data_IF_725780881322
#
_entry.id   IF_725780881322
#
_cell.length_a   1.000
_cell.length_b   1.000
_cell.length_c   1.000
_cell.angle_alpha   90.00
_cell.angle_beta   90.00
_cell.angle_gamma   90.00
#
_symmetry.space_group_name_H-M   'P 1'
#
loop_
_entity.id
_entity.type
_entity.pdbx_description
1 polymer ?
#
# COMPACT_ATOMS: atom_id res chain seq x y z
N UNK A 1 1.79 -0.29 -4.56
CA UNK A 1 1.31 -1.06 -3.36
C UNK A 1 2.02 -2.66 -3.67
N UNK A 2 2.61 -3.30 -2.85
CA UNK A 2 3.33 -4.49 -2.95
C UNK A 2 1.58 -5.29 -2.45
N UNK A 3 1.34 -6.35 -3.19
CA UNK A 3 0.64 -7.34 -2.42
C UNK A 3 0.69 -8.79 -3.20
N UNK A 4 -0.71 -9.20 -2.88
CA UNK A 4 -0.64 -10.97 -3.43
C UNK A 4 -2.14 -11.10 -4.46
N UNK A 5 -2.22 -11.97 -4.86
CA UNK A 5 -3.03 -12.62 -5.20
C UNK A 5 -4.47 -12.65 -4.48
N UNK A 6 -4.96 -12.96 -3.21
CA UNK A 6 -5.32 -13.39 -2.52
C UNK A 6 -4.71 -12.65 -1.08
N UNK A 7 -5.32 -11.57 -0.82
CA UNK A 7 -4.87 -10.76 0.43
C UNK A 7 -6.28 -9.33 0.77
N UNK A 8 -7.24 -9.54 1.67
CA UNK A 8 -8.32 -8.54 2.20
C UNK A 8 -7.47 -7.47 2.35
N UNK A 9 -6.46 -7.47 3.34
CA UNK A 9 -6.10 -6.35 4.09
C UNK A 9 -5.62 -5.25 2.52
N UNK A 10 -5.26 -5.87 1.44
CA UNK A 10 -5.02 -4.99 0.42
C UNK A 10 -5.85 -4.86 -0.52
N UNK A 11 -7.42 -5.55 -0.52
CA UNK A 11 -8.16 -5.15 -0.91
C UNK A 11 -9.15 -3.96 -0.39
N UNK A 12 -8.62 -4.11 1.26
CA UNK A 12 -9.36 -2.54 1.89
C UNK A 12 -8.36 -1.78 1.86
N UNK A 13 -7.42 -1.62 1.60
CA UNK A 13 -6.63 -0.54 1.33
C UNK A 13 -6.58 0.16 0.05
N UNK A 14 -7.29 -1.21 -1.16
CA UNK A 14 -7.52 -0.37 -2.32
C UNK A 14 -8.80 0.65 -2.17
N UNK A 15 -10.29 -0.37 -1.78
CA UNK A 15 -10.92 0.45 -1.38
C UNK A 15 -11.06 1.77 -0.68
N UNK A 16 -10.09 1.75 0.23
CA UNK A 16 -9.76 3.23 1.34
C UNK A 16 -9.42 4.13 0.29
N UNK A 17 -8.53 4.16 -0.65
CA UNK A 17 -8.05 4.90 -1.56
C UNK A 17 -8.76 5.10 -2.48
N UNK A 18 -9.65 4.19 -3.54
CA UNK A 18 -10.41 4.80 -4.08
C UNK A 18 -11.41 5.04 -3.99
N UNK A 19 -11.73 5.23 -2.73
CA UNK A 19 -13.18 5.81 -1.80
C UNK A 19 -12.48 7.66 -1.48
N UNK A 20 -11.02 7.62 -1.87
CA UNK A 20 -10.33 9.03 -1.97
C UNK A 20 -10.12 9.87 -3.17
N UNK A 21 -10.23 8.91 -4.25
CA UNK A 21 -10.61 9.47 -5.25
C UNK A 21 -9.02 9.04 -6.70
N UNK A 22 -8.80 8.43 -5.63
CA UNK A 22 -7.32 7.75 -6.25
C UNK A 22 -7.94 6.17 -7.59
N UNK A 23 -8.00 6.78 -8.50
CA UNK A 23 -8.23 5.83 -9.63
C UNK A 23 -7.18 4.70 -9.84
N UNK A 24 -5.85 5.18 -10.12
CA UNK A 24 -4.96 4.01 -10.50
C UNK A 24 -3.89 3.88 -9.27
N UNK A 25 -4.03 2.66 -8.82
CA UNK A 25 -3.16 2.11 -7.55
C UNK A 25 -1.95 1.05 -8.75
N UNK A 26 -0.95 0.73 -8.88
CA UNK A 26 0.50 0.36 -9.14
C UNK A 26 0.61 -0.62 -8.06
N UNK A 27 0.42 -2.00 -8.67
CA UNK A 27 0.23 -3.77 -7.79
C UNK A 27 1.50 -4.24 -8.43
N UNK A 28 2.17 -4.30 -7.43
CA UNK A 28 3.20 -5.28 -7.46
C UNK A 28 3.34 -6.64 -6.74
N UNK A 29 3.32 -7.50 -7.52
CA UNK A 29 2.30 -8.80 -6.97
C UNK A 29 3.90 -9.15 -6.71
N UNK A 30 4.19 -10.01 -5.42
CA UNK A 30 5.03 -10.33 -4.84
C UNK A 30 4.84 -11.92 -4.74
N UNK A 31 3.81 -12.56 -4.39
CA UNK A 31 3.67 -14.19 -4.66
C UNK A 31 3.47 -14.40 -6.16
N UNK A 32 4.09 -13.47 -7.33
CA UNK A 32 4.06 -13.65 -9.14
C UNK A 32 5.51 -13.96 -9.09
N UNK A 33 6.36 -13.26 -8.22
CA UNK A 33 7.86 -12.93 -8.42
C UNK A 33 8.49 -13.08 -6.62
N UNK A 34 9.47 -13.79 -6.75
CA UNK A 34 10.02 -14.00 -5.42
C UNK A 34 11.31 -13.21 -5.08
N UNK A 35 11.71 -12.21 -6.50
CA UNK A 35 12.32 -11.31 -6.23
C UNK A 35 12.06 -10.04 -5.73
N UNK A 36 10.54 -9.94 -5.99
CA UNK A 36 9.91 -8.81 -5.58
C UNK A 36 9.33 -8.81 -4.21
N UNK A 37 9.24 -9.98 -3.99
CA UNK A 37 9.51 -9.90 -2.26
C UNK A 37 11.01 -9.57 -1.14
N UNK A 38 11.83 -9.84 -1.67
CA UNK A 38 12.90 -9.58 -1.36
C UNK A 38 13.47 -7.98 -1.37
N UNK A 39 13.08 -7.42 -2.95
CA UNK A 39 12.72 -6.09 -2.72
C UNK A 39 11.83 -5.31 -1.75
N UNK A 40 10.66 -6.00 -1.82
CA UNK A 40 9.63 -5.32 -0.90
C UNK A 40 10.72 -5.28 0.55
N UNK A 41 11.23 -6.55 0.90
CA UNK A 41 11.79 -6.66 2.38
C UNK A 41 12.79 -5.37 2.71
N UNK A 42 13.52 -5.71 1.66
CA UNK A 42 14.74 -4.96 1.29
C UNK A 42 14.07 -3.17 1.61
N UNK A 43 13.42 -2.51 0.74
CA UNK A 43 12.69 -1.63 0.71
C UNK A 43 12.05 -0.76 2.16
N UNK A 44 11.24 -2.04 2.46
CA UNK A 44 9.92 -1.39 3.50
C UNK A 44 10.39 -1.75 5.26
N UNK A 45 11.72 -3.18 5.17
CA UNK A 45 11.60 -4.20 6.60
C UNK A 45 11.14 -4.59 7.07
N UNK A 46 9.67 -4.52 6.30
CA UNK A 46 8.32 -5.88 6.40
C UNK A 46 8.31 -6.80 5.47
N UNK A 47 7.66 -7.67 5.76
CA UNK A 47 7.30 -9.33 5.85
C UNK A 47 5.97 -9.47 5.16
N UNK A 48 5.00 -8.61 5.31
CA UNK A 48 3.51 -8.56 5.49
C UNK A 48 3.44 -8.46 4.06
N UNK A 49 2.32 -8.21 3.60
CA UNK A 49 1.37 -7.79 2.54
C UNK A 49 -0.15 -7.18 3.30
N UNK A 50 -0.59 -5.60 2.63
CA UNK A 50 0.47 -5.06 1.71
C UNK A 50 1.31 -3.86 2.29
N UNK A 51 2.48 -3.26 1.10
CA UNK A 51 3.31 -2.27 1.67
C UNK A 51 3.21 -1.09 0.66
N UNK A 52 2.24 0.02 1.00
CA UNK A 52 1.80 1.13 0.53
C UNK A 52 2.79 1.92 0.68
N UNK A 53 3.12 2.37 -0.84
CA UNK A 53 3.86 3.87 -0.96
C UNK A 53 2.90 4.96 -1.69
N UNK A 54 2.89 6.05 -1.06
CA UNK A 54 2.48 7.15 -1.95
C UNK A 54 3.53 8.07 -2.39
N UNK A 55 3.89 8.23 -3.54
CA UNK A 55 5.13 8.51 -4.47
C UNK A 55 6.53 8.00 -3.85
N UNK A 56 6.90 8.52 -3.29
CA UNK A 56 8.33 8.10 -2.70
C UNK A 56 8.01 7.93 -0.93
N UNK A 57 7.42 7.62 -0.43
CA UNK A 57 7.06 7.70 0.42
C UNK A 57 6.31 6.32 1.21
N UNK A 58 6.95 5.50 2.03
CA UNK A 58 6.55 4.28 2.61
C UNK A 58 6.06 4.69 3.86
N UNK A 59 4.11 4.58 3.46
CA UNK A 59 3.11 4.05 4.73
C UNK A 59 3.03 3.18 5.11
N UNK A 60 3.61 2.25 4.96
CA UNK A 60 3.59 0.76 5.71
C UNK A 60 1.91 -0.28 5.29
N UNK A 61 1.67 -0.63 6.38
CA UNK A 61 0.41 -1.78 5.99
C UNK A 61 -1.02 -0.57 6.17
N UNK A 62 -2.19 -1.95 5.64
CA UNK A 62 -3.64 -1.20 5.89
C UNK A 62 -3.95 -0.15 7.20
N UNK A 63 -3.36 -0.86 8.10
CA UNK A 63 -3.53 0.14 9.78
C UNK A 63 -2.68 0.99 9.87
N UNK A 64 -1.68 1.61 8.61
CA UNK A 64 -0.95 3.05 9.05
C UNK A 64 -1.30 3.42 8.05
N UNK A 65 -1.82 2.95 6.80
CA UNK A 65 -2.78 3.87 5.54
C UNK A 65 -4.22 4.34 6.45
N UNK A 66 -5.31 3.78 7.18
CA UNK A 66 -5.93 3.49 7.92
C UNK A 66 -5.77 4.61 9.16
N UNK A 67 -5.04 4.68 9.95
CA UNK A 67 -4.33 5.61 10.94
C UNK A 67 -4.45 7.22 10.30
N UNK A 68 -3.91 7.15 8.92
CA UNK A 68 -3.28 8.58 8.01
C UNK A 68 -4.51 9.03 7.88
N UNK A 69 -5.31 8.48 7.59
CA UNK A 69 -7.34 8.76 7.14
C UNK A 69 -7.78 8.99 7.93
N UNK A 70 -7.91 8.53 9.13
CA UNK A 70 -8.46 8.90 10.34
C UNK A 70 -7.79 10.08 11.13
N UNK A 71 -6.79 10.32 10.65
CA UNK A 71 -6.17 11.58 11.33
C UNK A 71 -6.43 12.88 10.54
N UNK A 72 -7.19 12.45 9.08
CA UNK A 72 -6.75 13.50 7.94
C UNK A 72 -5.64 13.37 7.20
N UNK A 73 -5.00 12.70 7.34
CA UNK A 73 -3.30 13.33 6.96
C UNK A 73 -2.99 12.55 5.92
N UNK A 74 -4.25 11.44 5.29
CA UNK A 74 -3.62 11.12 4.15
C UNK A 74 -4.45 11.94 2.59
N UNK A 75 -5.12 12.40 2.87
CA UNK A 75 -5.40 13.36 1.68
C UNK A 75 -4.79 14.52 1.31
N UNK A 76 -3.67 15.05 1.65
CA UNK A 76 -2.89 16.11 2.05
C UNK A 76 -1.48 15.40 0.99
N UNK A 77 -1.30 13.87 1.25
CA UNK A 77 -0.12 13.20 0.73
C UNK A 77 -0.83 12.46 -0.83
N UNK A 78 -1.99 12.77 -1.07
CA UNK A 78 -2.52 12.24 -2.47
C UNK A 78 -2.73 13.13 -3.78
N UNK A 79 -2.67 14.58 -2.90
CA UNK A 79 -2.84 15.43 -3.68
C UNK A 79 -1.30 16.55 -3.87
N UNK A 80 -0.19 15.92 -3.18
CA UNK A 80 0.80 16.28 -3.03
C UNK A 80 2.03 15.76 -4.48
#
# INVERSE_FOLDING_TARGET
MYTTGFCPYCKMAENLLHAKGVEEIEKIRIDLDPEQRNKMMAKTGRRTVPQIYIGEKHIGGYDDLARLDHKGELMPLLVS
#
